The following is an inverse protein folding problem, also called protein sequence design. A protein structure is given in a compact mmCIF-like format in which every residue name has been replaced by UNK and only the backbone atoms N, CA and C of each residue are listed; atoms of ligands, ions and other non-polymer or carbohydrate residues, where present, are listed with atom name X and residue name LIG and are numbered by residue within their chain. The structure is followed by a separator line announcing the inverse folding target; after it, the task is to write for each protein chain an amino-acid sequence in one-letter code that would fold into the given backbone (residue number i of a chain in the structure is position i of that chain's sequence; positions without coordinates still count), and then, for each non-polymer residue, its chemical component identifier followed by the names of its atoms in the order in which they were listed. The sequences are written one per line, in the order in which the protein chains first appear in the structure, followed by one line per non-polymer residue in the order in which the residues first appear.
data_IF_155670049226
#
_entry.id   IF_155670049226
#
_cell.length_a   1.000
_cell.length_b   1.000
_cell.length_c   1.000
_cell.angle_alpha   90.00
_cell.angle_beta   90.00
_cell.angle_gamma   90.00
#
_symmetry.space_group_name_H-M   'P 1'
#
loop_
_entity.id
_entity.type
_entity.pdbx_description
1 polymer ?
#
# COMPACT_ATOMS: atom_id res chain seq x y z
N UNK A 1 45.40 10.46 -21.71
CA UNK A 1 44.79 11.54 -21.14
C UNK A 1 43.96 10.99 -19.95
N UNK A 2 44.45 11.08 -18.94
CA UNK A 2 44.12 10.67 -17.46
C UNK A 2 42.60 10.58 -17.13
N UNK A 3 41.99 9.40 -16.90
CA UNK A 3 41.05 8.99 -16.53
C UNK A 3 41.06 9.74 -14.65
N UNK A 4 40.11 10.67 -14.40
CA UNK A 4 40.35 11.09 -13.28
C UNK A 4 39.97 10.38 -12.39
N UNK A 5 40.19 10.00 -11.51
CA UNK A 5 40.27 8.91 -10.14
C UNK A 5 39.15 9.19 -9.14
N UNK A 6 37.78 8.76 -10.07
CA UNK A 6 36.53 8.53 -9.82
C UNK A 6 36.27 7.74 -10.98
N UNK A 7 36.33 6.17 -10.16
CA UNK A 7 36.35 5.21 -10.87
C UNK A 7 34.21 4.46 -11.17
N UNK A 8 33.71 5.67 -11.48
CA UNK A 8 32.39 5.82 -11.14
C UNK A 8 31.85 6.68 -12.02
N UNK A 9 31.27 6.85 -13.22
CA UNK A 9 30.68 7.31 -13.97
C UNK A 9 28.77 7.59 -13.50
N UNK A 10 28.09 8.56 -13.55
CA UNK A 10 26.68 9.07 -13.02
C UNK A 10 25.74 8.28 -14.62
N UNK A 11 24.82 7.32 -14.09
CA UNK A 11 24.27 7.47 -15.17
C UNK A 11 22.46 7.97 -15.10
N UNK A 12 22.07 9.09 -14.79
CA UNK A 12 21.03 9.52 -14.64
C UNK A 12 19.63 8.77 -15.37
N UNK A 13 18.40 8.52 -14.34
CA UNK A 13 17.47 7.85 -14.78
C UNK A 13 16.42 8.52 -14.17
N UNK A 14 15.29 8.77 -14.90
CA UNK A 14 14.05 9.64 -14.64
C UNK A 14 13.05 8.30 -14.67
N UNK A 15 12.05 8.37 -13.16
CA UNK A 15 11.22 7.56 -12.49
C UNK A 15 9.75 8.49 -13.04
N UNK A 16 9.14 8.07 -13.75
CA UNK A 16 7.79 9.11 -13.73
C UNK A 16 6.40 7.78 -13.63
N UNK A 17 6.16 7.33 -12.71
CA UNK A 17 4.67 6.13 -12.00
C UNK A 17 4.13 6.71 -12.19
N UNK A 18 2.98 6.46 -12.67
CA UNK A 18 1.46 7.13 -12.77
C UNK A 18 0.50 6.72 -11.53
N UNK A 19 0.64 5.29 -11.13
CA UNK A 19 -0.01 4.48 -9.92
C UNK A 19 0.99 3.99 -9.06
N UNK A 20 0.75 3.74 -7.75
CA UNK A 20 1.17 3.23 -6.71
C UNK A 20 1.08 1.23 -7.07
N UNK A 21 2.61 1.04 -7.22
CA UNK A 21 2.82 -0.28 -7.52
C UNK A 21 4.22 -0.42 -7.19
N UNK A 22 4.51 -1.90 -7.42
CA UNK A 22 5.87 -1.96 -7.40
C UNK A 22 6.55 -2.16 -9.27
N UNK A 23 7.31 -1.44 -9.20
CA UNK A 23 7.79 -1.44 -10.73
C UNK A 23 9.41 -2.31 -10.74
N UNK A 24 9.18 -3.48 -11.38
CA UNK A 24 10.72 -3.57 -12.03
C UNK A 24 11.31 -3.39 -12.71
N UNK A 25 12.54 -3.02 -12.74
CA UNK A 25 13.34 -2.83 -14.51
C UNK A 25 14.76 -3.49 -14.38
N UNK A 26 15.11 -3.82 -15.03
CA UNK A 26 17.11 -3.63 -15.48
C UNK A 26 17.72 -2.84 -16.52
N UNK A 27 18.69 -2.94 -15.93
CA UNK A 27 19.53 -1.69 -16.91
C UNK A 27 20.57 -2.93 -17.03
N UNK A 28 20.66 -2.62 -18.38
CA UNK A 28 22.18 -3.97 -19.13
C UNK A 28 23.16 -2.94 -19.67
N UNK A 29 24.04 -2.83 -18.81
CA UNK A 29 25.03 -2.27 -19.72
C UNK A 29 26.03 -3.08 -19.87
N UNK A 30 26.61 -2.91 -21.51
CA UNK A 30 27.38 -3.85 -22.46
C UNK A 30 28.68 -3.18 -23.10
N UNK A 31 29.84 -3.62 -22.86
CA UNK A 31 30.58 -3.43 -23.54
C UNK A 31 31.12 -4.60 -24.24
N UNK A 32 32.68 -4.94 -25.35
CA UNK A 32 32.55 -5.83 -25.44
C UNK A 32 33.39 -7.26 -24.79
N UNK A 33 33.86 -6.85 -23.71
CA UNK A 33 34.94 -7.54 -22.21
C UNK A 33 33.85 -7.72 -21.12
N UNK A 34 33.35 -7.12 -21.33
CA UNK A 34 31.80 -7.14 -19.94
C UNK A 34 30.71 -7.17 -20.29
N UNK A 35 29.33 -7.75 -19.34
CA UNK A 35 28.15 -7.66 -19.29
C UNK A 35 27.81 -7.05 -17.60
N UNK A 36 26.99 -6.26 -17.50
CA UNK A 36 26.27 -5.72 -16.03
C UNK A 36 24.88 -5.82 -16.07
N UNK A 37 24.22 -6.46 -15.23
CA UNK A 37 23.14 -6.54 -15.46
C UNK A 37 22.64 -5.55 -13.89
N UNK A 38 22.12 -4.60 -13.78
CA UNK A 38 21.39 -3.85 -12.49
C UNK A 38 19.72 -4.51 -12.82
N UNK A 39 19.39 -4.60 -11.34
CA UNK A 39 17.83 -4.21 -11.01
C UNK A 39 17.55 -3.68 -10.28
N UNK A 40 16.72 -2.66 -10.71
CA UNK A 40 15.73 -1.63 -10.32
C UNK A 40 14.54 -2.33 -9.28
N UNK A 41 14.45 -1.94 -8.31
CA UNK A 41 12.90 -2.04 -7.78
C UNK A 41 12.49 -0.90 -7.14
N UNK A 42 11.41 0.00 -8.06
CA UNK A 42 10.54 1.15 -7.14
C UNK A 42 9.15 0.66 -6.59
N UNK A 43 9.37 1.09 -5.40
CA UNK A 43 7.69 1.05 -4.68
C UNK A 43 7.24 2.62 -4.62
N UNK A 44 6.08 2.31 -5.07
CA UNK A 44 5.23 3.40 -5.20
C UNK A 44 4.01 2.87 -4.28
N UNK A 45 4.00 3.82 -3.03
CA UNK A 45 2.76 4.09 -2.04
C UNK A 45 1.93 5.12 -2.51
N UNK A 46 0.32 4.26 -2.44
CA UNK A 46 -0.42 6.07 -2.81
C UNK A 46 -0.61 6.46 -0.96
N UNK A 47 -0.64 8.02 -1.21
CA UNK A 47 -0.97 9.13 -0.15
C UNK A 47 -1.79 8.04 0.64
N UNK A 48 -1.67 7.96 1.95
CA UNK A 48 -2.95 7.30 2.68
C UNK A 48 -4.40 7.42 2.34
N UNK A 49 -5.36 6.13 1.58
CA UNK A 49 -6.86 7.02 1.89
C UNK A 49 -6.94 7.30 3.07
N UNK A 50 -7.28 8.40 3.84
CA UNK A 50 -7.74 9.17 4.85
C UNK A 50 -9.37 8.90 4.31
N UNK A 51 -10.03 8.70 5.74
CA UNK A 51 -11.61 8.76 5.30
C UNK A 51 -12.18 8.94 6.85
N UNK A 52 -13.20 9.87 7.01
CA UNK A 52 -13.96 10.22 8.81
C UNK A 52 -15.33 8.87 8.16
N UNK A 53 -15.06 8.67 9.72
CA UNK A 53 -16.53 8.06 9.33
C UNK A 53 -17.35 8.00 11.18
N UNK A 54 -18.45 8.60 11.01
CA UNK A 54 -19.43 8.98 11.78
C UNK A 54 -20.16 8.01 12.42
N UNK A 55 -19.41 7.43 13.86
CA UNK A 55 -21.13 6.60 14.65
C UNK A 55 -22.14 7.79 14.99
N UNK A 56 -23.37 6.81 14.62
CA UNK A 56 -24.51 7.22 15.32
C UNK A 56 -25.06 6.37 16.01
N UNK A 57 -25.38 6.19 17.10
CA UNK A 57 -26.14 5.31 18.38
C UNK A 57 -26.65 6.05 19.32
N UNK A 58 -27.66 4.96 20.18
CA UNK A 58 -28.34 5.51 21.20
C UNK A 58 -27.54 4.87 21.99
N UNK A 59 -27.16 6.11 23.13
CA UNK A 59 -26.33 5.65 24.89
C UNK A 59 -26.33 4.31 24.71
N UNK A 60 -25.32 3.63 25.15
CA UNK A 60 -25.08 2.41 25.26
C UNK A 60 -25.67 1.40 24.29
N UNK A 61 -25.77 1.64 23.06
CA UNK A 61 -26.11 0.85 21.78
C UNK A 61 -25.07 0.59 20.77
N UNK A 62 -24.52 -0.74 20.82
CA UNK A 62 -24.02 -1.03 19.89
C UNK A 62 -23.94 -0.86 18.45
N UNK A 63 -23.63 -0.16 17.56
CA UNK A 63 -23.73 0.03 16.02
C UNK A 63 -22.75 -0.53 15.14
N UNK A 64 -22.89 -1.37 14.44
CA UNK A 64 -21.96 -1.93 13.36
C UNK A 64 -22.23 -1.09 12.12
N UNK A 65 -21.28 -0.54 11.51
CA UNK A 65 -21.40 0.23 10.42
C UNK A 65 -19.76 -0.54 9.21
N UNK A 66 -20.44 -1.13 7.87
CA UNK A 66 -19.69 -1.66 7.21
C UNK A 66 -19.38 -0.63 6.03
N UNK A 67 -17.89 -0.88 6.23
CA UNK A 67 -16.68 -0.20 5.67
C UNK A 67 -16.18 -0.61 4.01
N UNK A 68 -16.60 -0.11 3.34
CA UNK A 68 -16.60 -0.66 1.97
C UNK A 68 -14.53 -0.56 1.20
N UNK A 69 -14.33 -1.62 1.16
CA UNK A 69 -12.69 -2.28 0.81
C UNK A 69 -13.00 -2.74 -0.95
N UNK A 70 -12.72 -1.64 -1.85
CA UNK A 70 -12.38 -2.75 -3.46
C UNK A 70 -11.35 -2.89 -3.56
N UNK A 71 -11.11 -3.96 -3.85
CA UNK A 71 -9.76 -4.03 -4.56
C UNK A 71 -9.49 -3.86 -6.02
N UNK A 72 -9.19 -2.82 -6.56
CA UNK A 72 -9.24 -2.62 -8.03
C UNK A 72 -8.08 -3.43 -8.89
N UNK A 73 -7.26 -3.99 -8.15
CA UNK A 73 -6.08 -4.77 -8.78
C UNK A 73 -6.04 -5.92 -8.89
N UNK A 74 -5.03 -6.50 -9.61
CA UNK A 74 -5.64 -7.59 -10.38
C UNK A 74 -4.97 -9.48 -9.44
N UNK A 75 -4.89 -9.11 -8.28
CA UNK A 75 -4.67 -10.00 -7.39
C UNK A 75 -5.58 -10.00 -6.18
N UNK A 76 -5.39 -10.92 -5.40
CA UNK A 76 -6.41 -11.10 -4.37
C UNK A 76 -5.24 -10.08 -2.69
N UNK A 77 -6.49 -9.48 -2.03
CA UNK A 77 -5.74 -8.67 -1.24
C UNK A 77 -5.61 -9.90 0.03
N UNK A 78 -5.14 -9.83 1.20
CA UNK A 78 -5.44 -9.99 2.62
C UNK A 78 -4.56 -8.85 3.53
N UNK A 79 -5.68 -8.46 3.91
CA UNK A 79 -5.39 -6.86 4.20
C UNK A 79 -5.02 -7.66 6.40
N UNK A 80 -5.00 -6.64 6.94
CA UNK A 80 -4.64 -6.42 8.12
C UNK A 80 -5.41 -5.36 8.62
N UNK A 81 -6.27 -5.39 9.66
CA UNK A 81 -7.25 -4.08 10.61
C UNK A 81 -6.19 -3.62 11.64
N UNK A 82 -5.81 -2.85 11.56
CA UNK A 82 -5.37 -2.02 13.34
C UNK A 82 -6.44 -1.00 13.51
N UNK A 83 -6.71 -1.52 14.82
CA UNK A 83 -7.59 -0.25 15.10
C UNK A 83 -7.57 -0.14 17.03
N UNK A 84 -7.38 1.63 16.53
CA UNK A 84 -6.83 2.23 17.48
C UNK A 84 -7.86 2.94 17.88
N UNK A 85 -7.61 3.35 19.57
CA UNK A 85 -8.96 4.38 20.48
C UNK A 85 -9.77 2.73 21.14
N UNK A 86 -10.40 3.81 21.81
CA UNK A 86 -11.94 2.56 22.70
C UNK A 86 -13.09 2.57 22.27
N UNK A 87 -13.47 1.28 22.55
CA UNK A 87 -14.87 0.84 22.37
C UNK A 87 -15.02 0.56 20.52
N UNK A 88 -13.74 0.70 19.89
CA UNK A 88 -14.41 -0.28 18.28
C UNK A 88 -13.80 -1.37 18.44
N UNK A 89 -14.59 -2.15 17.52
CA UNK A 89 -14.34 -4.07 17.36
C UNK A 89 -14.20 -4.24 16.30
N UNK A 90 -13.77 -5.05 15.18
CA UNK A 90 -13.60 -5.55 14.20
C UNK A 90 -13.04 -6.69 14.05
N UNK A 91 -12.64 -7.50 12.91
CA UNK A 91 -12.16 -8.87 12.34
C UNK A 91 -10.62 -8.13 12.10
N UNK A 92 -9.90 -8.91 12.96
CA UNK A 92 -8.18 -8.48 12.38
C UNK A 92 -8.06 -8.58 11.15
N UNK A 93 -8.43 -9.44 10.46
CA UNK A 93 -8.23 -9.92 8.78
C UNK A 93 -9.01 -9.47 7.93
N UNK A 94 -8.99 -9.14 6.42
CA UNK A 94 -9.78 -9.00 5.43
C UNK A 94 -9.44 -9.20 4.19
N UNK A 95 -10.07 -10.03 3.53
CA UNK A 95 -9.81 -10.99 2.27
C UNK A 95 -10.81 -10.27 1.14
N UNK A 96 -10.45 -9.43 0.47
CA UNK A 96 -10.84 -9.17 -0.61
C UNK A 96 -10.42 -9.61 -2.09
N UNK A 97 -10.93 -10.56 -2.77
CA UNK A 97 -10.98 -10.90 -4.25
C UNK A 97 -10.51 -9.96 -4.96
N UNK A 98 -9.84 -10.11 -6.30
CA UNK A 98 -9.36 -9.29 -7.08
C UNK A 98 -10.84 -8.59 -7.91
N UNK A 99 -10.80 -7.55 -8.06
CA UNK A 99 -11.45 -6.79 -8.59
C UNK A 99 -13.19 -7.04 -7.58
N UNK A 100 -12.68 -7.32 -6.66
CA UNK A 100 -14.25 -7.20 -5.52
C UNK A 100 -14.37 -6.30 -4.62
N UNK A 101 -15.38 -5.93 -4.34
CA UNK A 101 -15.45 -5.35 -2.94
C UNK A 101 -15.97 -5.87 -1.55
N UNK A 102 -15.09 -5.75 -0.48
CA UNK A 102 -15.40 -6.65 0.49
C UNK A 102 -16.04 -5.54 1.84
N UNK A 103 -16.70 -6.07 2.59
CA UNK A 103 -17.65 -4.71 3.87
C UNK A 103 -16.80 -5.08 4.59
N UNK A 104 -15.93 -4.46 5.23
CA UNK A 104 -15.38 -4.57 6.75
C UNK A 104 -16.45 -4.55 7.96
N UNK A 105 -16.68 -4.64 8.65
CA UNK A 105 -18.15 -4.88 9.60
C UNK A 105 -16.93 -3.71 11.04
N UNK A 106 -17.14 -2.55 10.87
CA UNK A 106 -16.58 -1.92 12.25
C UNK A 106 -17.80 -1.65 13.22
N UNK A 107 -17.49 -2.03 14.76
CA UNK A 107 -18.86 -2.04 15.50
C UNK A 107 -17.96 -0.71 16.45
N UNK A 108 -18.49 -0.15 16.86
CA UNK A 108 -18.90 1.17 17.80
C UNK A 108 -19.17 0.16 18.97
N UNK A 109 -19.32 0.54 20.03
CA UNK A 109 -20.07 -0.09 21.86
C UNK A 109 -19.16 0.78 22.24
N UNK A 110 -19.90 1.65 22.65
CA UNK A 110 -20.01 2.68 23.63
C UNK A 110 -19.30 2.05 25.26
N UNK A 111 -18.08 2.73 25.98
CA UNK A 111 -18.14 1.83 27.13
C UNK A 111 -18.77 2.93 28.40
N UNK A 112 -19.09 2.47 29.46
CA UNK A 112 -19.79 3.18 30.62
C UNK A 112 -18.67 3.53 31.26
N UNK A 113 -18.69 5.38 31.69
CA UNK A 113 -17.93 5.87 32.08
C UNK A 113 -18.40 5.60 33.85
#
# INVERSE_FOLDING_TARGET
LFLDRNDAVELPIKFVPQYAACYHCQILLKSSCDVRVYEIKCVVNTDHAEAEIEFLTPAYQAVIQDIPISNMSNQDWKLQAILEGQGFYGPPLLNVGLGETALYPLMFKPIAE
#
